data_IF_011937523012
#
_entry.id   IF_011937523012
#
_cell.length_a   1.000
_cell.length_b   1.000
_cell.length_c   1.000
_cell.angle_alpha   90.00
_cell.angle_beta   90.00
_cell.angle_gamma   90.00
#
_symmetry.space_group_name_H-M   'P 1'
#
loop_
_entity.id
_entity.type
_entity.pdbx_description
1 polymer ?
#
# COMPACT_ATOMS: atom_id res chain seq x y z
N UNK A 1 -0.34 1.37 -9.06
CA UNK A 1 -1.27 1.51 -8.32
C UNK A 1 -1.63 0.53 -7.35
N UNK A 2 -2.06 -0.72 -7.38
CA UNK A 2 -1.69 -1.56 -6.08
C UNK A 2 -1.63 -1.34 -5.10
N UNK A 3 0.07 -1.15 -5.14
CA UNK A 3 0.85 -1.37 -4.15
C UNK A 3 1.29 0.14 -3.29
N UNK A 4 0.34 1.28 -3.98
CA UNK A 4 0.33 2.78 -3.75
C UNK A 4 -0.94 3.03 -2.67
N UNK A 5 -2.12 2.00 -3.12
CA UNK A 5 -3.66 2.26 -2.37
C UNK A 5 -3.08 1.62 -1.16
N UNK A 6 -2.67 0.37 -1.37
CA UNK A 6 -2.60 -0.76 -0.04
C UNK A 6 -1.75 0.00 0.95
N UNK A 7 -0.53 0.53 0.53
CA UNK A 7 0.26 1.37 1.56
C UNK A 7 -0.57 2.63 2.29
N UNK A 8 -1.29 3.05 1.39
CA UNK A 8 -2.23 4.24 1.84
C UNK A 8 -3.44 4.32 2.87
N UNK A 9 -3.81 2.95 2.25
CA UNK A 9 -4.34 2.65 3.30
C UNK A 9 -3.91 1.85 4.69
N UNK A 10 -3.47 1.05 4.27
CA UNK A 10 -2.09 0.55 5.79
C UNK A 10 -2.08 1.45 7.02
N UNK A 11 -1.64 2.75 6.11
CA UNK A 11 -1.26 4.02 7.07
C UNK A 11 -2.54 4.58 7.65
N UNK A 12 -3.47 4.53 6.94
CA UNK A 12 -4.67 5.51 7.33
C UNK A 12 -5.28 4.44 8.69
N UNK A 13 -5.19 3.17 8.31
CA UNK A 13 -5.96 2.14 9.19
C UNK A 13 -5.03 2.01 10.44
N UNK A 14 -3.65 2.60 10.08
CA UNK A 14 -2.56 2.52 11.48
C UNK A 14 -2.86 3.85 12.17
N UNK A 15 -3.07 5.17 11.53
CA UNK A 15 -3.81 5.82 12.44
C UNK A 15 -5.05 5.72 13.29
N UNK A 16 -5.85 4.61 12.90
CA UNK A 16 -7.16 4.89 13.55
C UNK A 16 -6.87 3.75 14.21
N UNK A 17 -5.90 2.80 14.31
CA UNK A 17 -5.35 1.58 15.38
C UNK A 17 -4.88 2.42 16.32
N UNK A 18 -4.47 3.55 16.60
CA UNK A 18 -3.47 4.66 17.22
C UNK A 18 -4.59 5.03 18.77
N UNK A 19 -5.66 4.85 18.00
CA UNK A 19 -6.63 5.64 18.91
C UNK A 19 -7.63 4.80 19.95
N UNK A 20 -6.86 4.55 21.05
CA UNK A 20 -7.27 3.55 21.55
C UNK A 20 -8.43 3.29 22.14
N UNK A 21 -9.07 2.07 21.49
CA UNK A 21 -10.38 1.00 21.92
C UNK A 21 -11.94 1.75 21.31
N UNK A 22 -11.33 3.09 20.22
CA UNK A 22 -12.54 3.24 19.49
C UNK A 22 -13.14 2.16 18.40
N UNK A 23 -12.07 1.65 17.78
CA UNK A 23 -12.74 0.58 16.77
C UNK A 23 -11.85 -0.73 16.62
N UNK A 24 -13.17 -1.63 16.46
CA UNK A 24 -12.38 -3.42 16.34
C UNK A 24 -11.37 -3.76 15.37
N UNK A 25 -10.79 -4.37 15.21
CA UNK A 25 -9.94 -5.13 14.53
C UNK A 25 -10.97 -5.41 12.90
N UNK A 26 -11.84 -5.91 13.68
CA UNK A 26 -13.10 -6.56 12.39
C UNK A 26 -13.30 -4.87 11.88
N UNK A 27 -13.46 -3.78 12.46
CA UNK A 27 -14.02 -2.41 11.80
C UNK A 27 -12.79 -2.05 10.89
N UNK A 28 -11.77 -1.85 11.62
CA UNK A 28 -10.62 -1.73 10.80
C UNK A 28 -10.19 -2.41 9.38
N UNK A 29 -10.37 -3.58 9.36
CA UNK A 29 -10.14 -4.81 8.07
C UNK A 29 -11.04 -4.13 7.57
N UNK A 30 -12.49 -4.44 7.74
CA UNK A 30 -13.69 -3.80 6.99
C UNK A 30 -13.70 -2.76 6.09
N UNK A 31 -13.21 -1.34 7.16
CA UNK A 31 -12.44 0.12 6.18
C UNK A 31 -11.71 0.15 5.94
N UNK A 32 -10.69 -0.71 5.62
CA UNK A 32 -9.50 -0.92 5.00
C UNK A 32 -9.83 -1.51 3.36
N UNK A 33 -10.82 -2.46 3.74
CA UNK A 33 -11.19 -2.87 2.55
C UNK A 33 -12.53 -2.31 1.37
N UNK A 34 -13.06 -1.40 2.16
CA UNK A 34 -14.17 -0.31 1.90
C UNK A 34 -12.91 0.44 0.93
N UNK A 35 -11.67 0.99 1.50
CA UNK A 35 -11.31 2.66 1.05
C UNK A 35 -10.30 2.04 0.07
N UNK A 36 -9.59 0.72 0.27
CA UNK A 36 -9.26 0.37 -1.53
C UNK A 36 -10.06 0.06 -2.38
N UNK A 37 -11.33 -0.36 -2.46
CA UNK A 37 -12.06 -0.37 -3.51
C UNK A 37 -12.51 0.91 -4.15
N UNK A 38 -12.83 2.22 -3.25
CA UNK A 38 -13.09 3.67 -3.47
C UNK A 38 -11.78 4.05 -4.40
N UNK A 39 -11.00 3.73 -3.40
CA UNK A 39 -9.19 4.65 -4.43
C UNK A 39 -9.28 3.90 -5.40
N UNK A 40 -9.65 2.41 -5.80
CA UNK A 40 -9.34 1.68 -6.94
C UNK A 40 -10.29 2.56 -8.31
N UNK A 41 -11.57 2.55 -7.44
CA UNK A 41 -12.43 2.92 -8.71
C UNK A 41 -12.15 3.99 -8.76
N UNK A 42 -11.73 5.27 -7.88
CA UNK A 42 -12.10 7.36 -8.37
C UNK A 42 -10.64 7.05 -9.22
N UNK A 43 -9.34 6.24 -8.61
CA UNK A 43 -8.02 6.39 -9.58
C UNK A 43 -8.27 5.84 -11.08
N UNK A 44 -9.00 5.29 -11.15
CA UNK A 44 -8.74 4.15 -12.75
C UNK A 44 -8.43 4.95 -14.00
N UNK A 45 -9.18 6.35 -14.45
CA UNK A 45 -9.00 6.81 -15.26
C UNK A 45 -8.24 8.71 -14.82
N UNK A 46 -7.75 8.66 -13.72
CA UNK A 46 -7.15 9.34 -13.25
C UNK A 46 -5.30 8.98 -12.90
N UNK A 47 -4.77 7.87 -13.70
CA UNK A 47 -3.59 6.87 -12.85
C UNK A 47 -2.45 7.33 -14.19
N UNK A 48 -1.68 8.53 -13.70
CA UNK A 48 -0.60 8.49 -15.31
C UNK A 48 0.73 8.03 -14.54
N UNK A 49 1.32 6.47 -14.67
CA UNK A 49 2.64 6.28 -14.73
C UNK A 49 3.68 7.01 -15.37
N UNK A 50 3.25 7.63 -16.58
CA UNK A 50 4.67 8.10 -17.08
C UNK A 50 4.72 9.51 -16.95
N UNK A 51 3.67 9.86 -16.21
CA UNK A 51 3.84 11.52 -15.61
C UNK A 51 2.53 11.65 -14.30
N UNK A 52 4.06 11.00 -13.54
CA UNK A 52 2.75 10.37 -11.93
C UNK A 52 2.95 11.81 -11.52
N UNK A 53 3.05 12.79 -11.72
CA UNK A 53 2.51 14.48 -11.69
C UNK A 53 1.13 14.63 -11.68
N UNK A 54 0.53 14.15 -12.67
CA UNK A 54 -0.51 14.63 -13.65
C UNK A 54 -1.26 13.57 -12.41
N UNK A 55 -2.45 14.66 -12.33
CA UNK A 55 -3.64 14.10 -11.50
C UNK A 55 -3.54 14.22 -9.93
N UNK A 56 -2.35 14.18 -9.56
CA UNK A 56 -1.89 13.81 -7.70
C UNK A 56 -2.81 15.11 -7.29
N UNK A 57 -3.31 15.98 -7.25
CA UNK A 57 -3.94 17.06 -6.86
C UNK A 57 -5.67 16.10 -6.90
N UNK A 58 -5.84 15.44 -8.09
CA UNK A 58 -7.21 14.71 -7.76
C UNK A 58 -6.99 13.54 -6.81
N UNK A 59 -6.29 12.94 -7.11
CA UNK A 59 -5.93 11.43 -6.17
C UNK A 59 -5.35 11.92 -4.49
N UNK A 60 -5.18 13.37 -4.00
CA UNK A 60 -4.95 14.20 -2.90
C UNK A 60 -5.70 13.43 -1.77
N UNK A 61 -5.78 12.92 -1.01
CA UNK A 61 -6.42 12.46 0.12
C UNK A 61 -6.53 14.10 1.15
N UNK A 62 -7.27 14.50 1.94
CA UNK A 62 -6.67 15.84 2.51
C UNK A 62 -8.05 16.05 3.58
N UNK A 63 -7.43 15.69 4.68
CA UNK A 63 -8.63 16.44 6.00
C UNK A 63 -8.14 17.85 6.52
N UNK A 64 -8.54 18.53 6.37
CA UNK A 64 -8.78 19.64 7.32
C UNK A 64 -9.69 20.68 7.64
N UNK A 65 -10.10 20.47 8.94
CA UNK A 65 -11.38 21.02 8.99
C UNK A 65 -12.60 20.77 8.51
N UNK A 66 -12.33 19.38 7.44
CA UNK A 66 -13.42 18.64 6.79
C UNK A 66 -12.92 17.55 6.64
N UNK A 67 -13.63 16.28 6.57
CA UNK A 67 -13.20 14.84 6.01
C UNK A 67 -13.53 14.79 4.64
N UNK A 68 -12.00 13.91 4.18
CA UNK A 68 -11.77 14.18 2.55
C UNK A 68 -13.34 13.04 2.51
N UNK A 69 -13.63 13.32 1.41
CA UNK A 69 -15.11 12.55 0.65
C UNK A 69 -15.00 11.25 0.07
N UNK A 70 -13.28 10.63 -0.34
CA UNK A 70 -12.85 9.21 -0.50
C UNK A 70 -13.15 8.40 1.14
N UNK A 71 -12.84 8.86 2.29
CA UNK A 71 -12.12 8.64 3.44
C UNK A 71 -13.79 8.24 4.31
N UNK A 72 -14.62 9.82 3.73
CA UNK A 72 -16.26 9.63 4.61
C UNK A 72 -17.25 8.56 3.84
N UNK A 73 -16.77 7.98 2.50
CA UNK A 73 -17.62 7.26 1.73
C UNK A 73 -17.42 5.78 2.20
N UNK A 74 -15.90 5.59 2.27
CA UNK A 74 -15.54 4.38 2.74
C UNK A 74 -15.43 3.68 4.22
N UNK A 75 -15.92 4.76 5.37
CA UNK A 75 -16.34 4.95 6.43
C UNK A 75 -17.78 4.18 6.51
N UNK A 76 -19.07 5.12 5.30
CA UNK A 76 -19.94 5.02 5.87
C UNK A 76 -20.63 3.76 5.10
N UNK A 77 -19.74 2.79 3.82
CA UNK A 77 -19.81 1.75 3.23
C UNK A 77 -20.02 0.62 4.65
N UNK A 78 -18.97 0.48 5.38
CA UNK A 78 -18.65 0.18 6.67
C UNK A 78 -19.58 0.36 8.18
N UNK A 79 -20.80 1.11 8.11
CA UNK A 79 -21.50 1.73 9.24
C UNK A 79 -20.26 2.86 10.17
N UNK A 80 -19.74 2.91 9.45
CA UNK A 80 -18.57 4.42 10.36
C UNK A 80 -19.04 5.83 10.17
N UNK A 81 -19.50 6.53 11.16
CA UNK A 81 -19.99 7.71 10.81
C UNK A 81 -18.70 8.53 10.61
N UNK A 82 -18.81 9.60 9.51
CA UNK A 82 -17.67 10.34 9.21
C UNK A 82 -17.31 11.50 10.11
N UNK A 83 -18.26 11.69 11.01
CA UNK A 83 -18.02 12.36 12.59
C UNK A 83 -17.07 11.82 13.28
N UNK A 84 -17.08 10.43 13.38
CA UNK A 84 -15.80 9.60 14.37
C UNK A 84 -15.32 9.24 13.78
N UNK A 85 -14.93 9.25 12.56
CA UNK A 85 -13.70 9.49 11.53
C UNK A 85 -12.94 10.41 11.74
N UNK A 86 -13.60 11.59 12.26
CA UNK A 86 -12.98 12.82 12.06
C UNK A 86 -12.45 13.63 13.24
N UNK A 87 -12.63 12.31 14.35
CA UNK A 87 -12.23 12.86 15.64
C UNK A 87 -11.13 11.81 15.60
N UNK A 88 -10.71 10.71 14.70
CA UNK A 88 -9.88 9.76 15.30
C UNK A 88 -9.11 10.08 14.00
N UNK A 89 -8.65 10.65 13.32
CA UNK A 89 -7.70 11.63 11.94
C UNK A 89 -7.15 12.59 12.80
N UNK A 90 -6.13 12.82 12.67
CA UNK A 90 -5.14 13.86 12.80
C UNK A 90 -6.19 15.05 12.20
N UNK A 91 -6.14 16.41 13.13
CA UNK A 91 -7.19 17.34 12.64
C UNK A 91 -6.57 18.14 11.05
N UNK A 92 -4.88 17.96 10.76
CA UNK A 92 -4.69 18.44 9.55
C UNK A 92 -3.69 17.13 9.03
N UNK A 93 -3.97 16.10 7.98
CA UNK A 93 -3.44 15.49 7.15
C UNK A 93 -3.49 15.37 5.92
N UNK A 94 -2.26 15.80 4.77
CA UNK A 94 -2.57 15.61 3.53
C UNK A 94 -1.91 14.34 3.24
N UNK A 95 -2.15 13.89 2.01
CA UNK A 95 -1.46 12.49 1.39
C UNK A 95 -1.74 12.67 0.43
N UNK A 96 -0.71 11.98 -0.47
CA UNK A 96 -0.68 12.03 -2.18
C UNK A 96 -0.07 10.65 -2.74
N UNK A 97 -1.05 10.22 -3.76
CA UNK A 97 -0.95 8.84 -3.46
C UNK A 97 -0.63 8.93 -5.15
N UNK A 98 0.59 8.65 -5.85
CA UNK A 98 0.93 8.99 -7.05
C UNK A 98 2.01 7.43 -7.66
N UNK A 99 2.07 7.71 -8.78
CA UNK A 99 2.83 6.45 -9.27
C UNK A 99 4.26 6.24 -9.16
N UNK A 100 4.08 5.17 -8.36
CA UNK A 100 5.43 4.61 -7.72
C UNK A 100 5.80 5.26 -6.39
N UNK A 101 5.20 6.53 -5.96
CA UNK A 101 5.72 6.86 -4.53
C UNK A 101 3.76 7.31 -3.42
N UNK A 102 4.24 7.00 -2.68
CA UNK A 102 3.13 7.31 -1.46
C UNK A 102 3.96 8.46 -0.62
N UNK A 103 3.35 9.57 -0.22
CA UNK A 103 3.88 10.42 1.15
C UNK A 103 2.88 11.40 1.42
N UNK A 104 3.02 11.80 2.80
CA UNK A 104 2.00 12.36 3.71
C UNK A 104 2.72 13.36 4.36
N UNK A 105 2.09 14.58 5.27
CA UNK A 105 2.26 15.29 5.85
C UNK A 105 1.19 15.82 7.00
N UNK A 106 1.70 15.38 7.92
CA UNK A 106 0.62 15.81 9.22
C UNK A 106 0.70 17.10 9.75
N UNK A 107 -0.16 18.36 9.74
CA UNK A 107 -0.23 19.62 10.38
C UNK A 107 0.34 20.58 9.21
N UNK A 108 -0.11 21.47 9.03
CA UNK A 108 0.16 22.81 8.29
C UNK A 108 1.94 23.03 7.84
N UNK A 109 2.38 22.81 8.95
CA UNK A 109 3.62 23.12 8.71
C UNK A 109 4.38 22.02 9.08
N UNK A 110 3.71 20.67 9.00
CA UNK A 110 4.70 19.48 8.70
C UNK A 110 5.59 18.90 7.62
N UNK A 111 6.45 18.35 8.61
CA UNK A 111 7.47 17.61 6.79
C UNK A 111 6.90 16.72 5.89
N UNK A 112 7.18 16.86 4.81
CA UNK A 112 6.27 15.49 3.95
C UNK A 112 7.34 14.45 4.13
N UNK A 113 6.68 13.02 4.54
CA UNK A 113 7.52 12.00 4.74
C UNK A 113 7.18 10.96 4.08
N UNK A 114 8.20 10.13 3.30
CA UNK A 114 7.98 9.31 2.13
C UNK A 114 7.08 8.32 2.99
N UNK A 115 5.92 7.42 2.50
CA UNK A 115 5.72 5.96 2.83
C UNK A 115 6.11 4.96 1.81
N UNK A 116 6.03 5.13 1.07
CA UNK A 116 6.03 4.34 -0.42
C UNK A 116 7.03 4.83 -0.98
N UNK A 117 8.19 4.40 -1.63
CA UNK A 117 8.84 4.52 -3.06
C UNK A 117 9.20 3.48 -3.82
N UNK A 118 8.52 3.06 -4.86
CA UNK A 118 9.02 2.40 -5.96
C UNK A 118 10.68 1.95 -5.94
N UNK A 119 11.44 0.86 -5.56
CA UNK A 119 12.55 0.83 -5.98
C UNK A 119 12.99 0.44 -7.67
N UNK A 120 14.65 0.19 -7.65
CA UNK A 120 14.62 -0.24 -9.53
C UNK A 120 14.34 -1.54 -9.37
N UNK A 121 14.38 -2.56 -7.86
CA UNK A 121 14.21 -3.71 -8.02
C UNK A 121 13.20 -4.30 -8.51
N UNK A 122 12.07 -3.33 -8.01
CA UNK A 122 10.48 -3.66 -8.20
C UNK A 122 10.30 -3.23 -9.57
N UNK A 123 11.34 -2.62 -10.57
CA UNK A 123 10.93 -2.34 -12.16
C UNK A 123 11.15 -3.45 -12.66
N UNK A 124 12.29 -4.03 -12.44
CA UNK A 124 12.69 -5.58 -13.10
C UNK A 124 12.10 -6.37 -12.94
N UNK A 125 11.26 -6.56 -12.10
CA UNK A 125 10.24 -7.95 -11.89
C UNK A 125 9.14 -7.56 -13.14
N UNK A 126 8.91 -6.41 -12.99
CA UNK A 126 7.14 -6.31 -13.88
C UNK A 126 7.90 -6.48 -15.30
N UNK A 127 9.20 -6.26 -15.46
CA UNK A 127 9.50 -6.01 -17.03
C UNK A 127 10.03 -7.81 -17.50
N UNK A 128 10.71 -8.43 -16.39
CA UNK A 128 10.76 -10.09 -16.69
C UNK A 128 9.77 -10.91 -16.58
N UNK A 129 7.92 -10.03 -16.01
CA UNK A 129 7.20 -11.06 -16.77
C UNK A 129 6.20 -11.07 -17.91
N UNK A 130 6.49 -9.72 -18.28
CA UNK A 130 5.90 -9.45 -19.52
C UNK A 130 6.27 -9.96 -20.63
N UNK A 131 7.76 -10.87 -20.72
CA UNK A 131 8.26 -11.00 -21.83
C UNK A 131 8.34 -12.63 -22.15
N UNK A 132 8.10 -13.10 -21.04
CA UNK A 132 7.82 -15.07 -20.94
C UNK A 132 5.85 -14.82 -21.85
N UNK A 133 5.07 -13.97 -22.24
CA UNK A 133 4.05 -14.31 -22.64
C UNK A 133 3.99 -14.09 -24.19
N UNK A 134 4.75 -13.42 -24.90
CA UNK A 134 4.56 -13.62 -26.17
C UNK A 134 5.50 -14.81 -26.75
N UNK A 135 5.57 -15.67 -26.61
CA UNK A 135 6.14 -17.07 -27.55
C UNK A 135 5.66 -17.67 -27.34
N UNK A 136 3.93 -18.17 -27.54
CA UNK A 136 3.08 -18.99 -27.69
C UNK A 136 2.22 -18.98 -29.02
N UNK A 137 2.85 -18.51 -30.33
CA UNK A 137 2.10 -19.17 -31.30
C UNK A 137 2.82 -20.14 -32.55
N UNK A 138 2.77 -21.04 -33.27
CA UNK A 138 3.77 -22.07 -34.38
C UNK A 138 4.48 -22.75 -33.42
N UNK A 139 3.99 -24.02 -33.05
CA UNK A 139 4.74 -25.57 -34.25
C UNK A 139 3.85 -26.66 -33.74
N UNK A 140 3.05 -27.44 -34.82
CA UNK A 140 2.59 -28.72 -34.66
C UNK A 140 3.92 -29.88 -34.26
N UNK A 141 3.31 -30.95 -34.02
CA UNK A 141 3.78 -32.48 -33.60
C UNK A 141 5.62 -32.81 -33.76
N UNK A 142 6.19 -32.69 -33.11
CA UNK A 142 6.67 -34.22 -32.63
C UNK A 142 7.33 -34.74 -30.82
N UNK A 143 7.02 -36.18 -30.66
CA UNK A 143 7.78 -36.69 -29.64
C UNK A 143 8.82 -35.97 -29.03
N UNK A 144 9.69 -36.08 -28.03
CA UNK A 144 10.91 -35.83 -27.39
C UNK A 144 11.57 -37.34 -27.19
N UNK A 145 12.57 -37.16 -26.84
CA UNK A 145 13.58 -38.36 -26.50
C UNK A 145 14.44 -37.96 -25.03
N UNK A 146 13.85 -38.62 -24.10
CA UNK A 146 14.37 -38.91 -22.82
C UNK A 146 15.42 -38.48 -22.26
N UNK A 147 15.28 -37.66 -21.06
CA UNK A 147 16.99 -36.72 -20.53
C UNK A 147 16.60 -37.34 -19.29
N UNK A 148 17.99 -38.15 -18.77
CA UNK A 148 18.29 -38.60 -16.98
C UNK A 148 17.68 -37.51 -16.68
N UNK A 149 16.89 -38.11 -14.56
CA UNK A 149 16.82 -37.15 -13.56
C UNK A 149 18.16 -36.35 -13.37
N UNK A 150 17.47 -34.88 -12.68
CA UNK A 150 18.54 -34.47 -12.10
C UNK A 150 19.21 -34.97 -10.45
N UNK A 151 19.81 -34.54 -9.80
CA UNK A 151 20.20 -34.67 -8.15
C UNK A 151 19.49 -33.67 -7.74
N UNK A 152 19.39 -34.53 -6.17
CA UNK A 152 18.38 -33.85 -5.22
C UNK A 152 19.97 -32.34 -4.66
N UNK A 153 18.72 -30.94 -4.99
CA UNK A 153 19.09 -29.99 -4.11
C UNK A 153 18.34 -30.30 -2.84
N UNK A 154 18.97 -29.92 -1.72
CA UNK A 154 18.85 -30.11 -0.17
C UNK A 154 18.77 -28.65 0.25
N UNK A 155 18.05 -27.77 1.14
CA UNK A 155 18.35 -27.27 1.96
C UNK A 155 18.82 -25.77 2.22
N UNK A 156 18.89 -24.77 1.30
CA UNK A 156 19.59 -23.28 0.91
C UNK A 156 18.28 -22.83 1.08
N UNK A 157 17.07 -22.93 0.29
CA UNK A 157 15.72 -21.84 -0.13
C UNK A 157 15.06 -21.57 1.16
N UNK A 158 15.24 -22.39 2.51
CA UNK A 158 14.52 -21.99 3.34
C UNK A 158 14.54 -20.89 4.50
N UNK A 159 16.27 -20.79 4.65
CA UNK A 159 17.01 -19.77 5.43
C UNK A 159 16.93 -18.34 5.08
N UNK A 160 16.58 -18.21 3.46
CA UNK A 160 16.59 -16.61 3.04
C UNK A 160 15.44 -16.60 2.96
N UNK A 161 14.24 -17.24 3.78
CA UNK A 161 13.01 -16.94 3.69
C UNK A 161 12.23 -16.57 5.09
N UNK A 162 13.23 -16.96 6.14
CA UNK A 162 13.45 -16.36 7.30
C UNK A 162 13.90 -15.63 7.51
N UNK A 163 15.11 -14.97 7.03
CA UNK A 163 16.06 -13.86 7.33
C UNK A 163 15.09 -12.54 7.06
N UNK A 164 14.34 -12.72 5.93
CA UNK A 164 13.74 -11.77 5.64
C UNK A 164 12.47 -11.24 6.26
N UNK A 165 11.97 -12.34 7.09
CA UNK A 165 10.52 -11.90 7.81
C UNK A 165 11.16 -11.09 8.94
N UNK A 166 12.70 -11.66 9.27
CA UNK A 166 13.00 -10.69 10.68
C UNK A 166 13.77 -9.22 10.21
N UNK A 167 13.99 -8.79 9.38
CA UNK A 167 14.55 -7.91 9.04
C UNK A 167 12.50 -7.11 9.02
N UNK A 168 11.74 -7.20 8.48
CA UNK A 168 10.53 -6.70 8.00
C UNK A 168 10.15 -6.12 9.54
N UNK A 169 9.81 -7.53 10.48
CA UNK A 169 9.67 -7.45 12.13
C UNK A 169 10.72 -6.01 12.78
N UNK A 170 11.97 -6.20 12.43
CA UNK A 170 12.63 -5.02 13.11
C UNK A 170 12.41 -3.93 13.00
N UNK A 171 11.89 -3.54 11.18
CA UNK A 171 11.62 -2.14 10.94
C UNK A 171 10.23 -2.08 11.54
N UNK A 172 9.31 -2.63 11.73
CA UNK A 172 8.03 -2.76 12.19
C UNK A 172 8.16 -2.19 13.32
N UNK A 173 8.92 -2.44 13.80
CA UNK A 173 9.40 -2.43 15.79
C UNK A 173 9.93 -0.75 15.74
N UNK A 174 10.81 -0.95 15.07
CA UNK A 174 11.63 1.00 15.00
C UNK A 174 10.57 2.00 14.46
N UNK A 175 9.68 1.32 13.61
CA UNK A 175 8.74 2.76 13.10
C UNK A 175 7.66 3.03 14.43
N UNK A 176 7.63 1.77 14.87
CA UNK A 176 6.11 2.23 16.15
C UNK A 176 7.09 2.94 17.23
N UNK A 177 8.54 2.33 18.06
CA UNK A 177 9.18 3.72 18.88
C UNK A 177 8.85 4.98 18.25
N UNK A 178 9.01 5.20 17.11
CA UNK A 178 9.28 6.86 16.31
C UNK A 178 8.04 7.56 16.78
N UNK A 179 6.96 6.41 16.16
CA UNK A 179 5.31 7.40 16.49
C UNK A 179 5.08 7.12 17.92
N UNK A 180 5.40 6.52 18.91
CA UNK A 180 5.22 6.48 20.43
C UNK A 180 6.13 7.40 20.89
N UNK A 181 7.08 7.90 20.18
CA UNK A 181 7.61 9.50 20.95
C UNK A 181 7.01 10.44 20.63
N UNK A 182 6.76 10.63 19.55
CA UNK A 182 5.85 11.90 18.54
C UNK A 182 4.03 12.15 19.23
N UNK A 183 3.79 11.44 19.28
CA UNK A 183 2.15 11.04 20.07
C UNK A 183 2.36 11.43 21.83
N UNK A 184 3.51 11.13 22.49
CA UNK A 184 3.63 11.63 23.69
C UNK A 184 4.22 13.11 24.04
N UNK A 185 4.17 14.28 23.60
CA UNK A 185 5.16 15.08 23.22
C UNK A 185 4.41 16.44 23.01
#
# INVERSE_FOLDING_TARGET
MRLEIVSAADFLVHLLRLQAGQLTERQLEMFKSSLTEVLRHRYRDHWFPDRPNRGSGYRCIRINGKMDPVIAQAGANVGLLPTVLHSLFPSELTMWIDPSEVSYRIGENGSICVLYERTEAEKVEEISVQTQQHQHHSQQHQQPPSMPPPPPLQQQQQQQFESCKDSLLLQHTQFNEQIATFVSS
#
